data_IF_387209312948
#
_entry.id   IF_387209312948
#
_cell.length_a   1.000
_cell.length_b   1.000
_cell.length_c   1.000
_cell.angle_alpha   90.00
_cell.angle_beta   90.00
_cell.angle_gamma   90.00
#
_symmetry.space_group_name_H-M   'P 1'
#
loop_
_entity.id
_entity.type
_entity.pdbx_description
1 polymer ?
#
# COMPACT_ATOMS: atom_id res chain seq x y z
N UNK A 1 -10.67 -6.44 4.66
CA UNK A 1 -10.51 -7.29 3.50
C UNK A 1 -11.61 -8.04 3.33
N UNK A 2 -12.49 -8.82 3.87
CA UNK A 2 -13.33 -9.58 3.92
C UNK A 2 -14.54 -9.30 2.90
N UNK A 3 -14.97 -8.36 2.77
CA UNK A 3 -15.82 -7.92 2.11
C UNK A 3 -15.01 -7.74 0.43
N UNK A 4 -13.92 -7.53 0.26
CA UNK A 4 -13.42 -7.86 -1.35
C UNK A 4 -13.27 -9.65 -1.72
N UNK A 5 -13.79 -10.31 -0.66
CA UNK A 5 -13.80 -11.57 -1.37
C UNK A 5 -14.98 -11.59 -2.21
N UNK A 6 -16.07 -11.30 -1.67
CA UNK A 6 -17.44 -11.44 -2.64
C UNK A 6 -17.85 -11.15 -3.58
N UNK A 7 -16.13 -9.90 -4.33
CA UNK A 7 -16.32 -8.85 -5.15
C UNK A 7 -15.27 -9.70 -6.31
N UNK A 8 -14.36 -10.53 -5.60
CA UNK A 8 -13.03 -10.80 -6.40
C UNK A 8 -13.70 -12.08 -7.06
N UNK A 9 -14.93 -12.46 -6.51
CA UNK A 9 -15.67 -13.76 -7.25
C UNK A 9 -16.38 -12.99 -8.19
N UNK A 10 -16.35 -12.02 -8.67
CA UNK A 10 -17.67 -10.85 -9.80
C UNK A 10 -16.24 -10.39 -10.79
N UNK A 11 -15.36 -10.01 -10.38
CA UNK A 11 -14.56 -8.78 -10.86
C UNK A 11 -12.78 -9.69 -10.87
N UNK A 12 -12.18 -9.49 -12.10
CA UNK A 12 -10.45 -9.93 -11.44
C UNK A 12 -9.84 -8.64 -11.06
N UNK A 13 -8.96 -8.35 -10.44
CA UNK A 13 -7.90 -7.65 -9.44
C UNK A 13 -6.69 -7.91 -9.75
N UNK A 14 -6.16 -8.63 -11.12
CA UNK A 14 -5.39 -8.74 -12.01
C UNK A 14 -4.62 -7.48 -12.54
N UNK A 15 -5.55 -6.10 -12.80
CA UNK A 15 -4.99 -4.98 -13.64
C UNK A 15 -5.34 -4.10 -12.88
N UNK A 16 -5.28 -4.31 -11.40
CA UNK A 16 -5.36 -3.13 -10.17
C UNK A 16 -3.95 -3.12 -9.13
N UNK A 17 -3.43 -2.78 -9.21
CA UNK A 17 -2.06 -2.47 -7.86
C UNK A 17 -2.59 -1.78 -6.89
N UNK A 18 -2.20 -2.70 -5.43
CA UNK A 18 -2.33 -2.24 -4.23
C UNK A 18 -1.50 -1.50 -3.63
N UNK A 19 -1.63 -0.34 -2.82
CA UNK A 19 -0.85 0.64 -2.58
C UNK A 19 -1.06 0.84 -0.96
N UNK A 20 -0.12 1.18 -0.14
CA UNK A 20 -0.14 1.13 1.58
C UNK A 20 0.42 1.73 2.44
N UNK A 21 0.53 2.68 3.27
CA UNK A 21 0.45 3.61 4.13
C UNK A 21 0.43 2.61 5.62
N UNK A 22 1.43 2.17 6.13
CA UNK A 22 1.53 1.52 7.74
C UNK A 22 2.34 2.30 8.49
N UNK A 23 1.35 2.92 9.25
CA UNK A 23 1.69 3.66 10.79
C UNK A 23 1.88 2.86 11.63
N UNK A 24 2.54 2.55 12.73
CA UNK A 24 2.28 2.08 14.01
C UNK A 24 2.82 2.40 15.09
N UNK A 25 2.36 2.81 16.54
CA UNK A 25 2.54 3.23 17.47
C UNK A 25 3.83 2.44 17.92
N UNK A 26 4.41 1.10 17.56
CA UNK A 26 5.40 0.47 17.91
C UNK A 26 5.95 -0.21 16.93
N UNK A 27 7.19 -1.71 17.09
CA UNK A 27 7.04 -2.37 16.07
C UNK A 27 6.10 -3.13 15.73
N UNK A 28 5.82 -3.92 14.53
CA UNK A 28 4.88 -4.60 13.96
C UNK A 28 4.46 -4.02 12.79
N UNK A 29 4.64 -3.16 11.71
CA UNK A 29 4.61 -2.86 10.78
C UNK A 29 4.84 -3.72 9.87
N UNK A 30 5.87 -4.46 9.56
CA UNK A 30 6.17 -5.88 8.82
C UNK A 30 5.42 -6.95 8.77
N UNK A 31 4.11 -7.17 10.40
CA UNK A 31 3.61 -7.84 10.21
C UNK A 31 1.95 -7.92 9.68
N UNK A 32 2.01 -6.42 9.80
CA UNK A 32 0.71 -5.90 9.07
C UNK A 32 0.93 -5.59 7.43
N UNK A 33 2.02 -5.74 7.10
CA UNK A 33 2.82 -5.51 5.40
C UNK A 33 2.40 -6.99 4.90
N UNK A 34 3.12 -7.65 5.52
CA UNK A 34 2.40 -9.43 5.43
C UNK A 34 1.36 -10.07 5.68
N UNK A 35 0.45 -9.44 6.05
CA UNK A 35 -1.05 -9.92 6.18
C UNK A 35 -1.79 -8.82 5.06
N UNK A 36 -1.20 -7.78 4.47
CA UNK A 36 -1.73 -7.21 3.57
C UNK A 36 -1.48 -7.84 2.27
N UNK A 37 -0.45 -8.10 2.08
CA UNK A 37 0.43 -9.16 0.65
C UNK A 37 -0.16 -10.31 0.96
N UNK A 38 -0.49 -11.13 1.56
CA UNK A 38 -0.96 -12.13 1.81
C UNK A 38 -2.51 -11.83 1.37
N UNK A 39 -3.44 -11.26 1.71
CA UNK A 39 -4.89 -10.80 1.44
C UNK A 39 -5.07 -10.61 0.67
N UNK A 40 -4.17 -9.78 -0.39
CA UNK A 40 -4.78 -8.98 -1.10
C UNK A 40 -4.00 -9.32 -2.74
N UNK A 41 -2.42 -9.35 -2.33
CA UNK A 41 -1.69 -9.90 -3.94
C UNK A 41 -1.86 -11.32 -4.31
N UNK A 42 -1.20 -12.05 -2.83
CA UNK A 42 -1.25 -13.99 -3.02
C UNK A 42 -2.69 -14.27 -3.20
N UNK A 43 -3.89 -13.33 -2.11
CA UNK A 43 -4.92 -14.30 -2.37
C UNK A 43 -6.32 -13.52 -3.25
N UNK A 44 -5.95 -12.76 -3.61
CA UNK A 44 -6.92 -11.98 -4.73
C UNK A 44 -6.19 -11.34 -5.97
N UNK A 45 -5.11 -11.53 -5.73
CA UNK A 45 -4.29 -11.35 -7.11
C UNK A 45 -3.93 -10.05 -7.97
N UNK A 46 -4.40 -9.16 -6.72
CA UNK A 46 -3.75 -7.84 -7.33
C UNK A 46 -2.39 -6.91 -7.36
N UNK A 47 -2.16 -6.93 -8.58
CA UNK A 47 -0.65 -6.38 -8.66
C UNK A 47 0.21 -5.57 -7.79
N UNK A 48 1.38 -5.72 -7.04
CA UNK A 48 2.14 -5.09 -6.07
C UNK A 48 3.46 -4.53 -6.83
N UNK A 49 3.65 -3.55 -7.09
CA UNK A 49 4.52 -2.63 -7.41
C UNK A 49 5.65 -2.64 -7.00
N UNK A 50 6.95 -1.82 -7.20
CA UNK A 50 7.93 -2.08 -6.24
C UNK A 50 8.05 -1.14 -5.52
N UNK A 51 8.07 -0.49 -4.15
CA UNK A 51 7.98 0.20 -3.44
C UNK A 51 6.53 0.41 -3.10
N UNK A 52 5.66 -0.11 -3.25
CA UNK A 52 4.04 -0.09 -3.09
C UNK A 52 3.51 -0.33 -1.42
N UNK A 53 4.55 -0.15 -0.34
CA UNK A 53 4.28 -0.57 0.64
C UNK A 53 5.19 0.17 1.24
N UNK A 54 4.79 1.69 2.32
CA UNK A 54 5.62 2.58 3.33
C UNK A 54 5.26 1.62 4.43
N UNK A 55 6.21 2.26 5.66
CA UNK A 55 6.30 1.83 6.90
C UNK A 55 6.44 2.93 7.76
N UNK A 56 6.06 3.44 8.59
CA UNK A 56 6.97 4.29 9.66
C UNK A 56 6.06 3.95 10.90
N UNK A 57 6.67 4.94 12.07
CA UNK A 57 6.06 4.34 13.32
C UNK A 57 6.30 5.80 14.46
N UNK A 58 4.86 6.01 14.48
CA UNK A 58 4.43 7.17 14.92
C UNK A 58 3.57 6.89 16.32
N UNK A 59 3.81 6.92 17.54
CA UNK A 59 3.20 6.50 18.90
C UNK A 59 2.15 7.68 19.13
N UNK A 60 2.58 9.44 18.97
CA UNK A 60 1.51 10.45 19.86
C UNK A 60 1.27 11.01 18.70
N UNK A 61 -0.12 11.65 18.54
CA UNK A 61 -0.91 12.25 17.46
C UNK A 61 0.64 13.70 17.07
N UNK A 62 0.77 13.27 15.96
CA UNK A 62 1.73 14.44 15.00
C UNK A 62 3.23 13.87 15.26
N UNK A 63 3.48 12.90 15.99
CA UNK A 63 4.60 12.79 15.94
C UNK A 63 5.39 12.40 14.55
N UNK A 64 4.25 11.81 13.71
CA UNK A 64 4.88 11.41 12.15
C UNK A 64 5.56 12.08 11.75
N UNK A 65 5.05 13.71 11.99
CA UNK A 65 5.49 14.85 10.84
C UNK A 65 6.88 15.00 11.45
N UNK A 66 7.38 14.62 12.52
CA UNK A 66 8.57 15.20 13.26
C UNK A 66 10.10 13.95 12.41
N UNK A 67 9.15 12.58 12.04
CA UNK A 67 9.95 11.78 11.53
C UNK A 67 10.54 12.50 10.39
N UNK A 68 12.28 12.32 10.31
CA UNK A 68 13.08 13.20 9.37
C UNK A 68 12.42 12.18 8.08
N UNK A 69 12.50 13.27 7.48
CA UNK A 69 12.53 13.03 5.83
C UNK A 69 11.24 12.30 5.37
N UNK A 70 10.16 12.69 6.39
CA UNK A 70 8.62 12.06 6.19
C UNK A 70 8.23 12.82 4.82
N UNK A 71 8.00 13.89 4.52
CA UNK A 71 7.63 14.62 3.66
C UNK A 71 8.14 13.79 1.79
N UNK A 72 9.26 14.23 2.04
CA UNK A 72 10.13 13.24 0.93
C UNK A 72 9.82 11.98 0.94
N UNK A 73 9.52 11.21 1.77
CA UNK A 73 9.20 9.31 1.34
C UNK A 73 7.49 9.46 1.23
N UNK A 74 6.98 10.32 1.65
CA UNK A 74 5.59 10.26 1.21
C UNK A 74 5.40 11.13 -0.53
N UNK A 75 6.14 11.77 -0.61
CA UNK A 75 5.85 12.73 -2.10
C UNK A 75 6.94 11.51 -2.82
N UNK A 76 7.65 10.67 -2.93
CA UNK A 76 8.39 9.79 -3.66
C UNK A 76 7.46 8.70 -3.58
N UNK A 77 6.49 8.23 -2.52
CA UNK A 77 5.37 7.49 -2.86
C UNK A 77 4.10 7.76 -3.39
N UNK A 78 4.17 9.00 -3.42
CA UNK A 78 2.81 9.45 -4.22
C UNK A 78 3.24 9.51 -6.13
N UNK A 79 4.43 9.46 -6.26
CA UNK A 79 5.16 9.70 -7.58
C UNK A 79 4.69 8.19 -8.06
N UNK A 80 5.49 7.20 -6.93
CA UNK A 80 4.86 5.65 -7.27
C UNK A 80 3.92 5.22 -7.58
N UNK A 81 2.81 5.74 -6.93
CA UNK A 81 1.55 5.82 -7.37
C UNK A 81 1.14 5.97 -8.66
N UNK A 82 1.51 7.31 -9.00
CA UNK A 82 1.33 8.05 -9.93
C UNK A 82 1.77 7.02 -11.41
N UNK A 83 3.02 6.59 -11.07
CA UNK A 83 3.75 6.09 -12.20
C UNK A 83 3.29 4.61 -12.41
N UNK A 84 2.43 4.05 -11.79
CA UNK A 84 1.80 2.39 -11.67
C UNK A 84 0.02 2.36 -11.85
N UNK A 85 -0.56 4.06 -11.38
CA UNK A 85 -1.61 4.07 -11.98
C UNK A 85 -2.23 4.20 -13.41
N UNK A 86 -1.21 5.04 -14.29
CA UNK A 86 -2.05 5.66 -15.35
C UNK A 86 -1.48 4.27 -16.42
N UNK A 87 -0.43 3.26 -16.12
CA UNK A 87 -0.26 2.75 -17.56
C UNK A 87 -0.93 1.75 -18.30
N UNK A 88 -2.15 2.11 -18.61
CA UNK A 88 -3.57 1.82 -19.05
C UNK A 88 -3.74 3.42 -20.13
N UNK A 89 -3.20 2.92 -20.98
CA UNK A 89 -4.27 3.63 -22.29
C UNK A 89 -3.31 4.90 -22.44
N UNK A 90 -2.15 5.09 -23.36
CA UNK A 90 -2.72 5.95 -24.89
C UNK A 90 -1.99 5.06 -26.22
N UNK A 91 -3.02 4.40 -27.29
CA UNK A 91 -2.48 3.37 -28.23
C UNK A 91 -1.70 4.36 -29.29
#
# INVERSE_FOLDING_TARGET
>A
INRLTVLYHKISFYNKSIFAVIVSGNSGSDSVAKQLIGALNINKGFRLPPNSIITETANDPGAIFKIPGIKSKARSFAENIMKNSFNHQIP
#
